data_IF_154308720137
#
_entry.id   IF_154308720137
#
_cell.length_a   1.000
_cell.length_b   1.000
_cell.length_c   1.000
_cell.angle_alpha   90.00
_cell.angle_beta   90.00
_cell.angle_gamma   90.00
#
_symmetry.space_group_name_H-M   'P 1'
#
loop_
_entity.id
_entity.type
_entity.pdbx_description
1 polymer ?
#
# COMPACT_ATOMS: atom_id res chain seq x y z
N UNK A 1 18.02 -21.72 -15.04
CA UNK A 1 17.01 -19.95 -14.55
C UNK A 1 16.02 -20.84 -13.44
N UNK A 2 16.00 -22.28 -13.46
CA UNK A 2 14.74 -22.88 -12.33
C UNK A 2 15.77 -23.09 -10.92
N UNK A 3 16.62 -23.41 -11.45
CA UNK A 3 17.76 -23.46 -9.60
C UNK A 3 17.98 -22.37 -9.17
N UNK A 4 18.34 -21.21 -9.36
CA UNK A 4 18.30 -20.39 -8.91
C UNK A 4 16.85 -19.56 -8.54
N UNK A 5 15.78 -19.69 -8.64
CA UNK A 5 14.60 -19.61 -7.72
C UNK A 5 14.41 -20.61 -6.44
N UNK A 6 15.25 -22.11 -6.54
CA UNK A 6 14.19 -23.20 -5.18
C UNK A 6 15.63 -22.39 -4.32
N UNK A 7 15.91 -21.69 -4.24
CA UNK A 7 17.21 -21.19 -3.25
C UNK A 7 17.48 -19.89 -3.10
N UNK A 8 16.34 -18.73 -3.92
CA UNK A 8 15.95 -17.73 -3.32
C UNK A 8 15.21 -17.22 -2.43
N UNK A 9 15.53 -16.49 -1.16
CA UNK A 9 14.22 -15.91 0.07
C UNK A 9 13.00 -16.00 -0.93
N UNK A 10 11.94 -16.03 -0.05
CA UNK A 10 10.41 -16.11 -0.87
C UNK A 10 9.69 -15.15 -1.18
N UNK A 11 10.53 -13.82 -0.81
CA UNK A 11 10.03 -12.87 -1.64
C UNK A 11 10.57 -12.63 -3.01
N UNK A 12 11.74 -12.87 -3.33
CA UNK A 12 12.52 -12.91 -4.46
C UNK A 12 11.84 -13.47 -4.99
N UNK A 13 11.59 -14.87 -5.18
CA UNK A 13 11.07 -16.15 -6.23
C UNK A 13 10.20 -15.55 -6.44
N UNK A 14 9.01 -14.88 -4.83
CA UNK A 14 7.30 -14.77 -5.62
C UNK A 14 7.26 -13.23 -6.30
N UNK A 15 8.25 -12.31 -6.33
CA UNK A 15 8.49 -11.47 -7.21
C UNK A 15 9.09 -12.09 -8.39
N UNK A 16 10.09 -12.64 -9.08
CA UNK A 16 10.09 -12.98 -10.32
C UNK A 16 9.51 -14.36 -10.80
N UNK A 17 8.69 -14.89 -10.16
CA UNK A 17 7.13 -15.63 -10.64
C UNK A 17 6.18 -14.83 -11.06
N UNK A 18 6.15 -14.01 -10.58
CA UNK A 18 5.01 -12.94 -10.66
C UNK A 18 5.17 -12.19 -12.53
N UNK A 19 6.27 -12.10 -12.14
CA UNK A 19 6.81 -10.99 -13.40
C UNK A 19 6.95 -12.02 -14.69
N UNK A 20 7.45 -13.60 -14.54
CA UNK A 20 7.30 -14.62 -15.64
C UNK A 20 6.28 -15.02 -16.07
N UNK A 21 5.19 -15.61 -14.51
CA UNK A 21 4.52 -16.35 -14.71
C UNK A 21 2.60 -15.91 -14.65
N UNK A 22 2.80 -14.42 -14.13
CA UNK A 22 1.85 -13.68 -14.39
C UNK A 22 1.28 -13.69 -12.54
N UNK A 23 0.30 -13.03 -12.12
CA UNK A 23 -0.48 -13.44 -10.63
C UNK A 23 -0.43 -14.54 -9.88
N UNK A 24 0.63 -15.02 -8.92
CA UNK A 24 0.88 -16.74 -8.34
C UNK A 24 0.00 -16.84 -7.79
N UNK A 25 -1.11 -16.06 -6.81
CA UNK A 25 -2.57 -16.58 -6.72
C UNK A 25 -3.52 -15.15 -6.94
N UNK A 26 -4.71 -15.18 -7.02
CA UNK A 26 -5.35 -13.92 -6.49
C UNK A 26 -4.98 -13.27 -5.54
N UNK A 27 -5.31 -11.94 -4.95
CA UNK A 27 -5.23 -10.99 -3.91
C UNK A 27 -6.44 -11.94 -2.91
N UNK A 28 -6.01 -11.58 -1.54
CA UNK A 28 -6.76 -11.96 -0.41
C UNK A 28 -8.17 -12.38 -0.47
N UNK A 29 -8.96 -13.26 -0.71
CA UNK A 29 -10.24 -13.64 -0.77
C UNK A 29 -11.45 -13.07 0.30
N UNK A 30 -12.80 -12.53 -0.01
CA UNK A 30 -13.20 -12.27 1.32
C UNK A 30 -13.06 -12.82 2.41
N UNK A 31 -13.16 -14.39 2.37
CA UNK A 31 -12.97 -15.04 4.04
C UNK A 31 -11.81 -14.98 4.45
N UNK A 32 -10.64 -15.14 3.90
CA UNK A 32 -9.24 -14.90 4.40
C UNK A 32 -9.16 -13.29 4.90
N UNK A 33 -10.16 -12.39 4.63
CA UNK A 33 -10.02 -11.20 5.07
C UNK A 33 -11.08 -11.40 6.62
N UNK A 34 -12.24 -11.49 6.82
CA UNK A 34 -13.04 -11.77 7.78
C UNK A 34 -12.36 -12.68 8.75
N UNK A 35 -11.60 -13.45 8.68
CA UNK A 35 -10.54 -14.52 9.17
C UNK A 35 -9.87 -13.83 10.03
N UNK A 36 -9.16 -13.33 9.46
CA UNK A 36 -7.59 -11.89 10.06
C UNK A 36 -8.77 -10.79 10.67
N UNK A 37 -9.63 -10.53 10.30
CA UNK A 37 -10.36 -9.23 11.13
C UNK A 37 -10.77 -10.04 12.43
N UNK A 38 -11.23 -11.36 12.84
CA UNK A 38 -11.93 -11.83 13.49
C UNK A 38 -11.02 -12.02 14.44
N UNK A 39 -9.68 -12.41 14.05
CA UNK A 39 -8.50 -13.43 14.88
C UNK A 39 -8.07 -11.97 15.78
N UNK A 40 -7.94 -10.61 14.77
CA UNK A 40 -7.40 -9.99 15.71
C UNK A 40 -8.73 -9.28 16.89
N UNK A 41 -9.33 -8.85 16.39
CA UNK A 41 -10.52 -8.31 17.53
C UNK A 41 -10.44 -9.64 18.76
N UNK A 42 -10.36 -10.82 18.54
CA UNK A 42 -10.42 -12.13 19.09
C UNK A 42 -9.01 -12.27 20.89
N UNK A 43 -7.54 -11.37 19.65
CA UNK A 43 -6.74 -11.66 20.97
C UNK A 43 -6.55 -9.89 20.82
N UNK A 44 -6.62 -8.70 20.91
CA UNK A 44 -6.87 -7.76 21.61
C UNK A 44 -7.58 -6.92 22.27
N UNK A 45 -8.11 -6.75 23.52
CA UNK A 45 -8.85 -6.05 24.12
C UNK A 45 -8.02 -4.15 23.84
N UNK A 46 -7.86 -3.68 22.91
CA UNK A 46 -7.55 -2.14 22.25
C UNK A 46 -8.45 -1.99 21.20
N UNK A 47 -8.64 -0.67 21.18
CA UNK A 47 -9.59 -0.45 20.10
C UNK A 47 -8.47 -0.30 18.60
N UNK A 48 -9.47 0.39 17.39
CA UNK A 48 -8.56 0.00 16.55
C UNK A 48 -7.23 1.58 16.12
N UNK A 49 -8.35 2.19 17.30
CA UNK A 49 -7.05 3.52 17.58
C UNK A 49 -6.17 3.55 18.27
N UNK A 50 -6.09 2.89 19.37
CA UNK A 50 -4.96 2.37 20.22
C UNK A 50 -4.02 1.71 19.36
N UNK A 51 -4.33 0.42 18.69
CA UNK A 51 -3.87 -0.22 17.75
C UNK A 51 -3.00 0.46 16.78
N UNK A 52 -3.50 1.28 15.91
CA UNK A 52 -2.87 2.43 14.96
C UNK A 52 -1.77 3.20 15.95
N UNK A 53 -2.06 3.81 16.88
CA UNK A 53 -1.30 4.61 17.88
C UNK A 53 0.10 3.64 18.09
N UNK A 54 -0.18 2.36 18.28
CA UNK A 54 0.69 1.33 18.98
C UNK A 54 1.67 1.44 17.65
N UNK A 55 1.19 0.68 16.68
CA UNK A 55 1.91 0.66 15.71
C UNK A 55 2.80 2.03 15.25
N UNK A 56 2.51 3.28 15.46
CA UNK A 56 2.98 4.43 15.19
C UNK A 56 4.52 4.57 15.73
N UNK A 57 3.86 3.87 16.94
CA UNK A 57 4.81 3.86 17.89
C UNK A 57 6.41 2.48 18.39
N UNK A 58 6.35 1.58 16.73
CA UNK A 58 7.13 0.94 16.49
C UNK A 58 8.69 1.49 15.90
N UNK A 59 9.43 1.76 16.86
CA UNK A 59 10.48 1.95 16.46
C UNK A 59 11.15 1.40 15.21
N UNK A 60 10.98 2.14 13.86
CA UNK A 60 11.70 1.29 13.23
C UNK A 60 12.95 0.95 12.73
N UNK A 61 13.94 -0.63 12.34
CA UNK A 61 14.98 -0.88 12.11
C UNK A 61 15.66 0.36 11.30
N UNK A 62 17.29 1.14 11.90
CA UNK A 62 17.89 1.69 11.85
C UNK A 62 17.58 1.57 9.99
N UNK A 63 18.02 2.69 9.11
CA UNK A 63 17.50 2.92 7.65
C UNK A 63 19.13 2.54 7.18
N UNK A 64 19.50 2.17 6.41
CA UNK A 64 20.37 1.21 5.80
C UNK A 64 21.36 2.18 5.33
N UNK A 65 22.90 1.76 5.92
CA UNK A 65 23.73 3.00 5.44
C UNK A 65 24.03 3.53 3.88
N UNK A 66 23.97 5.15 3.74
CA UNK A 66 24.25 5.39 2.32
C UNK A 66 22.65 5.54 1.64
N UNK A 67 21.38 5.74 2.43
CA UNK A 67 20.49 5.91 1.98
C UNK A 67 19.86 7.35 2.58
N UNK A 68 19.69 8.10 1.75
CA UNK A 68 19.38 9.50 1.89
C UNK A 68 17.17 9.14 2.04
N UNK A 69 16.55 9.73 3.00
CA UNK A 69 15.47 9.26 3.58
C UNK A 69 15.11 10.92 2.77
N UNK A 70 14.01 11.47 1.94
CA UNK A 70 13.34 12.82 1.65
C UNK A 70 11.66 12.31 2.20
N UNK A 71 11.57 13.56 3.05
CA UNK A 71 9.68 13.33 2.66
C UNK A 71 9.13 14.47 2.63
N UNK A 72 8.36 14.68 1.86
CA UNK A 72 7.51 15.86 0.92
C UNK A 72 5.89 15.26 1.47
N UNK A 73 5.36 16.35 0.89
CA UNK A 73 3.48 16.24 0.50
C UNK A 73 3.30 16.33 -0.61
N UNK A 74 2.86 15.00 -1.33
CA UNK A 74 2.11 15.48 -2.40
C UNK A 74 0.92 16.52 -2.23
N UNK A 75 0.60 17.19 -3.41
CA UNK A 75 -0.47 17.77 -3.55
C UNK A 75 -1.78 17.27 -3.67
N UNK A 76 -3.21 17.66 -3.21
CA UNK A 76 -4.36 17.20 -3.28
C UNK A 76 -4.81 17.22 -4.47
N UNK A 77 -4.64 17.89 -5.49
CA UNK A 77 -4.91 17.81 -6.39
C UNK A 77 -4.88 16.17 -7.58
N UNK A 78 -3.83 15.34 -7.40
CA UNK A 78 -3.74 14.50 -7.83
C UNK A 78 -4.78 13.43 -7.01
N UNK A 79 -5.04 13.84 -5.81
CA UNK A 79 -5.93 12.73 -5.29
C UNK A 79 -7.28 13.22 -5.82
N UNK A 80 -7.81 14.45 -6.07
CA UNK A 80 -8.78 15.01 -7.06
C UNK A 80 -9.05 14.18 -8.76
N UNK A 81 -7.63 14.41 -9.30
CA UNK A 81 -7.36 13.42 -10.37
C UNK A 81 -7.91 11.77 -9.96
N UNK A 82 -7.14 11.11 -9.38
CA UNK A 82 -7.60 9.89 -8.69
C UNK A 82 -8.97 9.55 -8.86
N UNK A 83 -9.39 10.34 -8.29
CA UNK A 83 -10.63 10.34 -8.24
C UNK A 83 -11.88 10.15 -9.44
N UNK A 84 -11.29 11.34 -10.11
CA UNK A 84 -11.94 11.30 -11.88
C UNK A 84 -11.20 10.17 -12.44
N UNK A 85 -10.62 9.17 -12.18
CA UNK A 85 -10.15 7.91 -12.82
C UNK A 85 -11.05 7.14 -12.39
N UNK A 86 -10.89 6.83 -10.86
CA UNK A 86 -11.55 5.55 -9.88
C UNK A 86 -12.58 5.64 -9.61
N UNK A 87 -13.58 6.78 -10.32
CA UNK A 87 -14.92 7.02 -10.11
C UNK A 87 -15.61 5.99 -11.05
N UNK A 88 -14.57 6.44 -12.73
CA UNK A 88 -15.21 5.59 -14.00
C UNK A 88 -15.31 3.94 -13.78
N UNK A 89 -13.92 3.46 -12.96
CA UNK A 89 -13.51 2.10 -12.87
C UNK A 89 -14.73 1.20 -11.96
N UNK A 90 -14.71 2.05 -11.09
CA UNK A 90 -15.59 1.55 -9.74
C UNK A 90 -17.28 2.11 -9.80
N UNK A 91 -17.52 2.73 -10.79
CA UNK A 91 -19.24 2.79 -11.34
C UNK A 91 -19.58 2.12 -11.73
N UNK A 92 -19.41 0.62 -12.30
CA UNK A 92 -20.22 -0.19 -12.61
C UNK A 92 -20.15 -1.63 -11.44
N UNK A 93 -19.45 -1.09 -10.24
CA UNK A 93 -19.39 -1.79 -9.01
C UNK A 93 -20.18 -0.98 -7.95
N UNK A 94 -20.64 -0.16 -8.10
CA UNK A 94 -21.70 0.95 -7.32
C UNK A 94 -22.66 -0.17 -6.49
N UNK A 95 -23.36 -0.91 -7.16
CA UNK A 95 -24.17 -1.78 -6.43
C UNK A 95 -23.74 -2.88 -5.69
N UNK A 96 -22.41 -3.29 -5.84
CA UNK A 96 -21.53 -4.15 -4.86
C UNK A 96 -21.23 -3.38 -3.65
N UNK A 97 -20.93 -2.20 -3.92
CA UNK A 97 -20.09 -1.51 -2.81
C UNK A 97 -21.22 -0.86 -1.88
N UNK A 98 -22.44 -1.44 -1.78
CA UNK A 98 -23.91 -1.51 -1.14
C UNK A 98 -23.90 -0.26 -0.20
N UNK A 99 -24.90 0.46 0.35
CA UNK A 99 -25.35 1.15 1.00
C UNK A 99 -24.74 1.22 2.53
N UNK A 100 -24.54 -0.25 2.76
CA UNK A 100 -23.98 -0.95 4.18
C UNK A 100 -22.24 -0.28 4.69
N UNK A 101 -21.57 0.08 3.19
CA UNK A 101 -20.34 0.36 3.22
C UNK A 101 -20.38 2.16 3.96
N UNK A 102 -21.49 2.51 3.35
CA UNK A 102 -21.85 4.42 3.73
C UNK A 102 -22.70 3.96 4.94
N UNK A 103 -23.20 3.53 5.92
CA UNK A 103 -23.81 3.47 7.08
C UNK A 103 -23.01 1.92 8.08
N UNK A 104 -21.97 2.04 7.52
CA UNK A 104 -21.67 0.68 9.06
C UNK A 104 -21.82 1.53 10.51
N UNK A 105 -22.33 0.92 11.63
CA UNK A 105 -22.34 0.90 12.68
C UNK A 105 -20.80 1.04 12.96
N UNK A 106 -20.56 1.32 14.32
CA UNK A 106 -18.91 1.57 14.57
C UNK A 106 -18.60 0.06 15.45
N UNK A 107 -19.17 -0.43 14.88
CA UNK A 107 -18.75 -1.74 14.94
C UNK A 107 -17.59 -2.70 13.24
N UNK A 108 -17.17 -1.60 12.76
CA UNK A 108 -15.99 -0.95 12.08
C UNK A 108 -15.25 -2.47 11.77
N UNK A 109 -15.46 -2.75 10.24
CA UNK A 109 -14.58 -3.70 9.46
C UNK A 109 -12.83 -3.92 9.56
N UNK A 110 -12.08 -4.74 10.78
CA UNK A 110 -11.12 -4.50 10.69
C UNK A 110 -10.35 -5.21 9.81
N UNK A 111 -10.31 -4.11 8.50
CA UNK A 111 -9.29 -4.59 7.47
C UNK A 111 -7.86 -4.03 7.47
N UNK A 112 -6.72 -5.00 6.69
CA UNK A 112 -5.03 -4.53 7.11
C UNK A 112 -4.58 -3.32 6.89
N UNK A 113 -6.09 -2.49 5.74
CA UNK A 113 -5.65 -0.99 5.97
C UNK A 113 -5.61 -0.25 6.80
N UNK A 114 -5.46 -0.27 8.41
CA UNK A 114 -5.69 0.07 9.58
C UNK A 114 -4.05 0.25 10.56
N UNK A 115 -3.48 -0.71 9.96
CA UNK A 115 -1.99 -0.52 10.51
C UNK A 115 -0.90 0.04 9.79
N UNK A 116 0.56 0.12 10.54
CA UNK A 116 1.67 0.72 9.45
C UNK A 116 1.15 2.65 9.75
N UNK A 117 2.95 3.29 9.32
CA UNK A 117 3.54 4.45 8.45
C UNK A 117 4.28 3.69 7.57
N UNK A 118 4.56 4.67 6.66
CA UNK A 118 5.73 5.07 5.68
C UNK A 118 6.81 4.51 6.45
N UNK A 119 7.17 4.78 8.09
CA UNK A 119 8.52 5.05 9.26
C UNK A 119 8.38 3.42 9.54
N UNK A 120 7.44 2.45 9.32
CA UNK A 120 7.33 1.63 9.81
C UNK A 120 8.06 0.60 9.24
N UNK A 121 8.17 0.90 7.64
CA UNK A 121 8.86 0.12 6.21
C UNK A 121 10.26 0.91 6.18
N UNK A 122 10.75 2.02 6.39
CA UNK A 122 11.93 2.50 6.02
C UNK A 122 12.62 1.22 6.46
N UNK A 123 12.83 0.31 6.79
CA UNK A 123 14.21 -1.20 6.81
C UNK A 123 13.45 -1.57 5.59
N UNK A 124 12.50 -1.87 5.14
CA UNK A 124 12.77 -2.47 4.03
C UNK A 124 12.63 -1.74 3.02
N UNK A 125 12.19 -0.68 2.65
CA UNK A 125 11.93 0.53 1.83
C UNK A 125 13.77 0.58 1.17
N UNK A 126 14.40 1.10 2.58
CA UNK A 126 15.81 1.46 2.30
C UNK A 126 16.66 -0.16 1.64
N UNK A 127 16.67 -0.98 2.10
CA UNK A 127 17.13 -2.12 1.79
C UNK A 127 16.99 -2.59 0.17
N UNK A 128 15.88 -2.70 -0.14
CA UNK A 128 14.92 -2.64 -1.54
C UNK A 128 15.65 -1.52 -2.30
N UNK A 129 16.07 -0.56 -2.04
CA UNK A 129 16.47 0.99 -2.81
C UNK A 129 17.83 0.52 -3.06
N UNK A 130 18.43 0.04 -2.09
CA UNK A 130 19.70 -0.31 -2.33
C UNK A 130 20.31 -1.33 -2.87
N UNK A 131 19.38 -2.97 -3.01
CA UNK A 131 19.35 -3.58 -3.79
C UNK A 131 19.15 -3.21 -5.10
N UNK A 132 18.24 -2.51 -5.48
CA UNK A 132 17.96 -2.55 -7.23
C UNK A 132 18.76 -1.26 -7.55
N UNK A 133 19.33 -0.60 -6.67
CA UNK A 133 20.13 0.67 -7.02
C UNK A 133 19.00 1.56 -7.32
N UNK A 134 18.11 1.66 -7.38
CA UNK A 134 16.74 2.36 -7.62
C UNK A 134 16.16 3.34 -6.22
N UNK A 135 14.92 4.27 -6.98
CA UNK A 135 14.54 5.24 -6.12
C UNK A 135 13.25 4.71 -5.74
N UNK A 136 13.06 4.75 -4.19
CA UNK A 136 11.69 4.09 -3.77
C UNK A 136 10.67 5.34 -3.19
N UNK A 137 9.57 4.84 -3.65
CA UNK A 137 8.59 6.08 -3.11
C UNK A 137 7.17 5.09 -2.14
N UNK A 138 8.12 5.36 -1.01
CA UNK A 138 7.31 4.58 -0.36
C UNK A 138 5.74 6.04 0.26
N UNK A 139 4.56 5.95 0.19
CA UNK A 139 3.18 6.67 0.72
C UNK A 139 2.45 5.99 1.90
N UNK A 140 1.74 7.13 2.67
CA UNK A 140 1.54 6.82 3.80
C UNK A 140 0.00 7.04 3.27
N UNK A 141 -0.47 6.34 2.98
CA UNK A 141 -1.90 6.17 2.28
C UNK A 141 -2.77 6.45 3.81
N UNK A 142 -3.86 7.12 3.50
CA UNK A 142 -4.97 7.04 4.39
C UNK A 142 -5.42 5.63 5.27
N UNK A 143 -5.68 5.18 6.41
CA UNK A 143 -6.38 4.05 6.97
C UNK A 143 -7.53 4.22 7.63
N UNK A 144 -7.99 2.90 7.46
CA UNK A 144 -9.33 2.79 7.64
C UNK A 144 -9.23 2.87 9.30
N UNK A 145 -10.53 2.77 10.34
CA UNK A 145 -11.88 2.68 9.74
C UNK A 145 -11.83 4.22 9.38
N UNK A 146 -11.10 5.53 9.47
CA UNK A 146 -11.22 6.83 9.52
C UNK A 146 -11.42 7.46 8.24
N UNK A 147 -10.60 6.40 6.86
CA UNK A 147 -10.95 6.70 5.69
C UNK A 147 -11.25 5.02 5.20
N UNK A 148 -12.79 5.24 4.88
CA UNK A 148 -13.01 3.39 4.15
C UNK A 148 -12.59 3.98 2.89
N UNK A 149 -12.89 2.64 2.32
CA UNK A 149 -12.45 2.45 0.90
C UNK A 149 -13.35 3.15 -0.09
N UNK A 150 -12.66 4.06 -1.24
CA UNK A 150 -11.43 3.30 -1.65
C UNK A 150 -10.96 4.24 -1.41
N UNK A 151 -10.38 5.17 -0.11
CA UNK A 151 -9.62 6.03 0.20
C UNK A 151 -8.22 5.59 -0.12
N UNK A 152 -7.19 4.28 0.25
CA UNK A 152 -6.32 4.12 0.16
C UNK A 152 -5.59 4.12 -1.35
N UNK A 153 -7.04 3.37 -2.25
CA UNK A 153 -6.73 3.91 -3.87
C UNK A 153 -6.52 4.44 -4.69
N UNK A 154 -7.28 5.76 -4.09
CA UNK A 154 -6.93 7.41 -4.30
C UNK A 154 -5.60 7.92 -3.81
N UNK A 155 -5.25 7.29 -2.99
CA UNK A 155 -3.66 8.01 -2.36
C UNK A 155 -2.83 7.31 -3.29
N UNK A 156 -3.21 5.79 -3.47
CA UNK A 156 -1.81 4.58 -4.52
C UNK A 156 -2.16 5.48 -5.82
N UNK A 157 -3.14 5.52 -6.03
CA UNK A 157 -3.50 6.40 -7.60
C UNK A 157 -2.81 7.79 -7.80
N UNK A 158 -2.92 8.75 -6.81
CA UNK A 158 -2.38 10.14 -6.83
C UNK A 158 -0.71 10.35 -7.01
N UNK A 159 -0.21 9.06 -6.02
CA UNK A 159 1.19 8.81 -5.94
C UNK A 159 1.68 8.30 -7.56
N UNK A 160 0.91 7.69 -8.36
CA UNK A 160 1.37 7.38 -9.72
C UNK A 160 1.14 8.46 -10.36
N UNK A 161 0.28 9.38 -10.37
CA UNK A 161 -0.11 10.52 -11.34
C UNK A 161 1.19 11.14 -10.86
N UNK A 162 1.85 11.58 -9.84
CA UNK A 162 2.86 12.26 -8.95
C UNK A 162 4.16 11.98 -9.58
N UNK A 163 3.91 10.66 -9.83
CA UNK A 163 5.42 10.26 -10.67
C UNK A 163 5.43 10.66 -12.48
N UNK A 164 4.08 10.00 -13.22
CA UNK A 164 3.78 10.57 -14.20
C UNK A 164 3.92 12.10 -14.50
N UNK A 165 3.44 12.97 -13.77
CA UNK A 165 3.16 14.14 -14.05
C UNK A 165 3.92 15.01 -12.59
N UNK A 166 4.84 15.29 -12.11
CA UNK A 166 5.46 15.70 -11.39
C UNK A 166 5.56 17.06 -11.59
N UNK A 167 5.13 18.40 -10.33
CA UNK A 167 5.31 19.80 -10.38
C UNK A 167 7.18 20.03 -10.66
N UNK A 168 7.00 21.28 -11.59
CA UNK A 168 8.55 21.53 -11.61
C UNK A 168 9.46 21.56 -11.00
N UNK A 169 9.62 21.63 -9.53
CA UNK A 169 10.24 21.88 -7.79
C UNK A 169 10.14 20.32 -7.40
N UNK A 170 9.86 19.35 -8.21
CA UNK A 170 9.98 17.66 -7.74
C UNK A 170 11.46 17.67 -7.58
N UNK A 171 12.56 17.84 -8.75
CA UNK A 171 13.54 17.11 -8.51
C UNK A 171 13.82 16.29 -9.53
N UNK A 172 12.70 16.14 -10.33
CA UNK A 172 13.03 14.97 -11.15
C UNK A 172 11.49 15.23 -11.98
N UNK A 173 12.35 14.50 -13.41
CA UNK A 173 11.31 14.54 -14.85
C UNK A 173 10.21 13.51 -14.74
N UNK A 174 9.22 13.92 -15.97
CA UNK A 174 8.19 12.92 -15.55
C UNK A 174 8.68 11.42 -16.05
N UNK A 175 8.08 10.34 -15.20
CA UNK A 175 9.06 9.13 -15.20
C UNK A 175 7.89 8.28 -16.80
N UNK A 176 8.58 7.52 -16.95
CA UNK A 176 7.85 6.45 -18.53
C UNK A 176 7.32 5.50 -17.39
N UNK A 177 5.94 5.18 -17.67
CA UNK A 177 5.05 4.17 -17.16
C UNK A 177 5.57 2.89 -17.20
N UNK A 178 6.80 2.79 -18.49
CA UNK A 178 6.77 1.40 -18.66
C UNK A 178 8.15 0.86 -17.25
N UNK A 179 8.65 2.20 -16.95
CA UNK A 179 9.88 1.83 -15.83
C UNK A 179 9.38 2.60 -14.54
N UNK A 180 8.27 2.17 -13.70
CA UNK A 180 7.03 2.33 -12.75
C UNK A 180 7.12 0.64 -12.21
N UNK A 181 7.60 -0.08 -11.20
CA UNK A 181 7.46 -1.08 -10.55
C UNK A 181 6.53 -0.75 -9.28
N UNK A 182 5.27 -1.16 -9.10
CA UNK A 182 4.58 -1.05 -8.16
C UNK A 182 4.57 -2.36 -7.07
N UNK A 183 5.30 -2.08 -5.76
CA UNK A 183 5.06 -3.16 -5.10
C UNK A 183 4.56 -2.78 -3.77
N UNK A 184 4.41 -3.87 -2.78
CA UNK A 184 3.43 -3.98 -1.64
C UNK A 184 3.18 -5.35 -0.89
N UNK A 185 3.14 -4.93 0.61
CA UNK A 185 2.84 -6.55 1.61
C UNK A 185 1.40 -6.56 1.79
N UNK A 186 0.92 -7.15 2.27
CA UNK A 186 -0.66 -7.25 2.76
C UNK A 186 -1.33 -6.85 2.18
N UNK A 187 -2.61 -5.95 2.96
CA UNK A 187 -3.27 -4.56 2.21
C UNK A 187 -2.08 -4.05 1.14
N UNK A 188 -1.24 -3.58 0.96
CA UNK A 188 -0.52 -2.34 0.69
C UNK A 188 -0.23 -3.41 -1.12
N UNK A 189 -0.44 -4.62 -1.37
CA UNK A 189 -0.58 -5.26 -2.36
C UNK A 189 -2.20 -5.35 -2.96
N UNK A 190 -2.92 -5.63 -2.41
CA UNK A 190 -4.43 -5.28 -2.74
C UNK A 190 -4.94 -3.98 -3.67
#
# INVERSE_FOLDING_TARGET
MTDFLKNSPLYISTTIKHYLNGPPRPSWNLTSHIFWTKFILLVSNKTIEEMQRASFSFQPSPVQAGVVINEFKIDNKYRNEAQVHLDKILKPYEHVLDPEWKNLKDDGMASTYYFFTKKTYHCITSSLAKIANERVLAINYRLAPQNQFPAALHDALAAYLYLLNPPKDAGFEPLNPKNIVIAGDSAGGG
#
